data_IF_908061646526
#
_entry.id   IF_908061646526
#
_cell.length_a   1.000
_cell.length_b   1.000
_cell.length_c   1.000
_cell.angle_alpha   90.00
_cell.angle_beta   90.00
_cell.angle_gamma   90.00
#
_symmetry.space_group_name_H-M   'P 1'
#
loop_
_entity.id
_entity.type
_entity.pdbx_description
1 polymer ?
#
# COMPACT_ATOMS: atom_id res chain seq x y z
N UNK A 1 -12.21 -24.82 14.54
CA UNK A 1 -11.21 -23.75 14.93
C UNK A 1 -12.52 -22.97 13.99
N UNK A 2 -12.40 -21.59 14.03
CA UNK A 2 -13.48 -20.59 13.42
C UNK A 2 -12.05 -20.58 12.67
N UNK A 3 -12.53 -20.51 10.91
CA UNK A 3 -11.87 -19.48 9.65
C UNK A 3 -11.84 -18.26 10.30
N UNK A 4 -10.55 -18.44 10.55
CA UNK A 4 -9.66 -16.65 10.86
C UNK A 4 -10.46 -15.66 9.56
N UNK A 5 -11.43 -15.46 9.30
CA UNK A 5 -11.97 -14.27 8.34
C UNK A 5 -11.58 -13.36 8.35
N UNK A 6 -10.43 -12.82 8.59
CA UNK A 6 -9.29 -11.56 8.61
C UNK A 6 -9.49 -10.80 7.06
N UNK A 7 -9.05 -11.94 5.91
CA UNK A 7 -8.55 -11.28 4.53
C UNK A 7 -10.28 -10.74 4.54
N UNK A 8 -11.36 -10.98 4.43
CA UNK A 8 -12.89 -10.02 4.53
C UNK A 8 -12.49 -8.51 4.82
N UNK A 9 -12.22 -8.95 6.43
CA UNK A 9 -12.31 -7.45 7.15
C UNK A 9 -11.20 -6.33 6.21
N UNK A 10 -10.17 -6.84 6.22
CA UNK A 10 -8.85 -6.85 5.45
C UNK A 10 -9.21 -5.84 4.25
N UNK A 11 -9.71 -6.87 3.24
CA UNK A 11 -9.99 -6.15 1.64
C UNK A 11 -11.08 -4.81 1.63
N UNK A 12 -12.47 -4.92 2.54
CA UNK A 12 -13.00 -3.96 2.75
C UNK A 12 -12.33 -2.92 3.54
N UNK A 13 -12.07 -2.98 4.60
CA UNK A 13 -11.30 -1.82 5.43
C UNK A 13 -10.17 -1.01 4.26
N UNK A 14 -9.50 -2.07 3.86
CA UNK A 14 -8.44 -1.55 2.98
C UNK A 14 -8.96 -0.78 1.62
N UNK A 15 -9.69 -1.05 0.85
CA UNK A 15 -10.97 -0.43 -0.28
C UNK A 15 -11.23 0.54 0.00
N UNK A 16 -12.14 0.85 1.49
CA UNK A 16 -12.79 1.60 1.74
C UNK A 16 -11.98 3.28 2.45
N UNK A 17 -10.66 2.72 2.62
CA UNK A 17 -10.07 3.69 3.23
C UNK A 17 -9.18 4.46 1.91
N UNK A 18 -8.44 3.29 1.27
CA UNK A 18 -7.60 3.71 -0.56
C UNK A 18 -8.96 4.63 -1.27
N UNK A 19 -10.06 4.51 -0.97
CA UNK A 19 -10.98 5.06 -1.97
C UNK A 19 -11.03 6.21 -1.77
N UNK A 20 -11.47 6.64 -0.16
CA UNK A 20 -11.93 8.01 0.79
C UNK A 20 -10.26 8.63 0.21
N UNK A 21 -9.31 7.97 0.91
CA UNK A 21 -8.02 8.98 0.79
C UNK A 21 -7.88 9.35 -0.38
N UNK A 22 -7.57 8.30 -1.79
CA UNK A 22 -7.92 8.71 -2.86
C UNK A 22 -8.51 10.19 -3.50
N UNK A 23 -10.19 9.90 -3.17
CA UNK A 23 -10.92 11.14 -2.93
C UNK A 23 -10.31 12.29 -2.57
N UNK A 24 -9.65 12.80 -1.09
CA UNK A 24 -9.12 13.32 -0.59
C UNK A 24 -8.10 13.81 -0.87
N UNK A 25 -7.48 13.44 -1.59
CA UNK A 25 -5.75 13.74 -2.40
C UNK A 25 -6.15 14.37 -3.53
N UNK A 26 -7.06 14.03 -4.20
CA UNK A 26 -7.57 14.70 -5.76
C UNK A 26 -8.42 15.91 -5.42
N UNK A 27 -9.34 16.04 -4.42
CA UNK A 27 -10.28 17.35 -3.52
C UNK A 27 -8.77 18.52 -3.10
N UNK A 28 -7.71 17.89 -2.62
CA UNK A 28 -6.47 18.57 -2.16
C UNK A 28 -5.76 19.42 -3.02
N UNK A 29 -5.36 18.55 -4.33
CA UNK A 29 -4.90 18.83 -5.73
C UNK A 29 -6.00 20.37 -6.22
N UNK A 30 -7.23 20.09 -6.24
CA UNK A 30 -8.23 20.92 -6.99
C UNK A 30 -7.70 22.22 -6.26
N UNK A 31 -8.19 21.90 -5.06
CA UNK A 31 -8.07 23.29 -3.96
C UNK A 31 -6.78 24.15 -4.18
N UNK A 32 -5.28 23.24 -4.53
CA UNK A 32 -4.68 23.94 -4.69
C UNK A 32 -4.18 24.65 -6.32
N UNK A 33 -5.22 24.40 -7.16
CA UNK A 33 -4.78 24.26 -8.74
C UNK A 33 -4.52 23.76 -9.08
N UNK A 34 -3.75 22.55 -8.82
CA UNK A 34 -2.80 21.33 -9.41
C UNK A 34 -3.64 20.43 -10.21
N UNK A 35 -2.44 19.57 -11.56
CA UNK A 35 -3.31 18.82 -12.20
C UNK A 35 -3.96 17.50 -11.40
N UNK A 36 -5.15 17.08 -11.33
CA UNK A 36 -5.71 16.01 -10.81
C UNK A 36 -5.11 14.62 -11.08
N UNK A 37 -4.61 14.74 -12.40
CA UNK A 37 -4.26 13.11 -12.59
C UNK A 37 -2.63 13.32 -13.04
N UNK A 38 -2.23 13.97 -12.62
CA UNK A 38 -0.65 13.93 -13.00
C UNK A 38 0.33 13.09 -12.26
N UNK A 39 1.64 13.45 -12.43
CA UNK A 39 2.47 12.41 -11.36
C UNK A 39 2.61 11.12 -10.84
N UNK A 40 2.11 10.57 -11.80
CA UNK A 40 1.66 8.95 -11.58
C UNK A 40 0.44 8.39 -10.37
N UNK A 41 0.01 9.79 -10.70
CA UNK A 41 -1.40 9.31 -8.73
C UNK A 41 -1.99 8.14 -8.99
N UNK A 42 -2.80 7.57 -10.31
CA UNK A 42 -2.97 6.53 -10.08
C UNK A 42 -2.40 5.13 -10.27
N UNK A 43 -1.36 5.22 -11.15
CA UNK A 43 -0.18 4.14 -11.16
C UNK A 43 0.04 3.70 -9.59
N UNK A 44 0.13 4.93 -8.95
CA UNK A 44 0.70 5.16 -7.64
C UNK A 44 -0.16 4.27 -6.87
N UNK A 45 -1.26 4.74 -6.79
CA UNK A 45 -2.47 4.16 -6.12
C UNK A 45 -2.77 2.23 -6.43
N UNK A 46 -3.06 2.07 -7.87
CA UNK A 46 -3.26 0.70 -8.07
C UNK A 46 -1.55 -0.17 -7.64
N UNK A 47 -1.00 0.39 -7.92
CA UNK A 47 0.48 -0.68 -7.58
C UNK A 47 0.65 -0.97 -6.20
N UNK A 48 0.56 0.28 -5.32
CA UNK A 48 0.61 -0.13 -3.62
C UNK A 48 -0.69 -0.66 -3.43
N UNK A 49 -1.51 -0.69 -3.99
CA UNK A 49 -2.90 -1.53 -3.52
C UNK A 49 -2.71 -3.05 -3.99
N UNK A 50 -2.18 -3.20 -4.82
CA UNK A 50 -2.00 -4.41 -5.72
C UNK A 50 -0.96 -5.10 -4.85
N UNK A 51 0.20 -4.68 -4.62
CA UNK A 51 1.14 -4.72 -3.82
C UNK A 51 0.86 -5.33 -2.94
N UNK A 52 -0.07 -4.48 -2.00
CA UNK A 52 -0.45 -4.48 -0.05
C UNK A 52 -1.16 -5.82 -0.68
N UNK A 53 -2.40 -5.58 -0.94
CA UNK A 53 -3.19 -7.01 -1.13
C UNK A 53 -2.53 -8.21 -1.62
N UNK A 54 -1.60 -8.42 -2.36
CA UNK A 54 -0.71 -9.65 -3.06
C UNK A 54 0.28 -10.13 -1.21
N UNK A 55 0.81 -9.45 -0.68
CA UNK A 55 1.51 -9.33 0.07
C UNK A 55 0.23 -10.06 1.48
N UNK A 56 -0.69 -9.29 1.90
CA UNK A 56 -1.39 -9.74 2.59
C UNK A 56 -1.86 -11.22 2.64
N UNK A 57 -2.66 -11.28 1.03
CA UNK A 57 -2.78 -13.06 0.61
C UNK A 57 -1.76 -13.56 1.31
N UNK A 58 -0.32 -13.73 0.22
CA UNK A 58 0.42 -14.25 0.51
C UNK A 58 0.81 -14.94 2.41
N UNK A 59 0.55 -13.59 3.48
CA UNK A 59 0.47 -13.66 4.63
C UNK A 59 -0.73 -14.72 4.94
N UNK A 60 -1.30 -14.45 4.78
CA UNK A 60 -2.61 -15.04 4.95
C UNK A 60 -2.60 -16.92 4.66
N UNK A 61 -2.43 -17.28 3.14
CA UNK A 61 -1.95 -18.45 3.11
C UNK A 61 -1.13 -19.24 3.44
N UNK A 62 -0.03 -18.31 3.75
CA UNK A 62 1.35 -18.80 4.30
C UNK A 62 0.89 -19.25 6.21
N UNK A 63 -0.21 -18.76 6.48
CA UNK A 63 0.15 -18.37 8.16
C UNK A 63 0.05 -19.48 8.87
N UNK A 64 -0.26 -21.04 8.56
CA UNK A 64 -0.81 -22.37 8.27
C UNK A 64 0.54 -22.65 8.55
N UNK A 65 1.44 -22.58 7.56
CA UNK A 65 2.29 -23.72 7.08
C UNK A 65 3.81 -22.76 7.74
N UNK A 66 3.76 -21.81 7.94
CA UNK A 66 5.23 -20.99 7.79
C UNK A 66 5.18 -19.87 9.12
N UNK A 67 4.06 -20.15 10.09
CA UNK A 67 3.97 -19.07 11.69
C UNK A 67 4.81 -18.33 11.97
N UNK A 68 6.38 -19.28 12.39
CA UNK A 68 7.24 -18.54 13.02
C UNK A 68 8.22 -17.58 11.78
N UNK A 69 7.52 -17.26 10.56
CA UNK A 69 8.48 -16.88 9.42
C UNK A 69 7.44 -16.12 8.88
N UNK A 70 6.30 -15.62 9.21
CA UNK A 70 5.17 -14.82 8.80
C UNK A 70 6.08 -13.48 8.76
N UNK A 71 6.56 -12.64 9.84
CA UNK A 71 7.11 -11.40 10.11
C UNK A 71 8.59 -11.43 9.24
N UNK A 72 9.18 -12.37 8.67
CA UNK A 72 10.34 -12.16 7.60
C UNK A 72 9.10 -12.31 6.48
N UNK A 73 8.14 -12.86 6.24
CA UNK A 73 7.34 -12.67 4.84
C UNK A 73 6.89 -11.08 4.69
N UNK A 74 6.30 -10.76 5.84
CA UNK A 74 5.86 -9.33 5.83
C UNK A 74 6.76 -8.14 5.55
N UNK A 75 7.88 -8.77 6.20
CA UNK A 75 9.36 -7.70 5.99
C UNK A 75 9.95 -7.93 4.85
N UNK A 76 10.16 -8.85 3.91
CA UNK A 76 10.13 -9.23 2.56
C UNK A 76 8.98 -8.68 1.45
N UNK A 77 8.02 -8.84 1.87
CA UNK A 77 7.21 -7.99 0.41
C UNK A 77 7.25 -6.55 0.79
N UNK A 78 7.32 -6.17 1.90
CA UNK A 78 7.27 -4.40 2.37
C UNK A 78 8.33 -4.33 1.65
N UNK A 79 9.80 -4.88 1.88
CA UNK A 79 10.78 -4.00 0.83
C UNK A 79 10.83 -4.36 -0.39
N UNK A 80 9.95 -5.67 -1.04
CA UNK A 80 9.95 -5.57 -2.24
C UNK A 80 9.14 -4.81 -2.82
N UNK A 81 7.98 -4.12 -1.87
CA UNK A 81 6.92 -2.86 -2.73
C UNK A 81 7.37 -1.77 -2.30
N UNK A 82 8.81 -1.46 -1.31
CA UNK A 82 9.65 -0.35 -1.41
C UNK A 82 11.08 -0.46 -2.81
N UNK A 83 11.12 -1.65 -3.17
CA UNK A 83 12.11 -1.30 -4.43
C UNK A 83 10.88 -1.06 -5.79
N UNK A 84 9.94 -1.24 -5.68
CA UNK A 84 9.22 -1.02 -6.80
C UNK A 84 9.13 0.81 -7.04
N UNK A 85 9.05 1.50 -6.32
CA UNK A 85 9.21 2.73 -5.47
C UNK A 85 10.01 3.09 -7.07
N UNK A 86 11.72 2.52 -6.79
CA UNK A 86 12.73 2.85 -7.37
C UNK A 86 13.11 2.33 -8.97
N UNK A 87 12.14 1.35 -9.15
CA UNK A 87 12.24 0.82 -10.28
C UNK A 87 11.18 1.54 -11.28
N UNK A 88 9.91 1.79 -11.06
CA UNK A 88 8.64 2.48 -11.58
C UNK A 88 8.73 3.68 -11.11
N UNK A 89 8.28 4.58 -10.22
CA UNK A 89 8.66 5.45 -9.98
C UNK A 89 9.44 6.56 -9.93
N UNK A 90 11.12 6.59 -9.40
CA UNK A 90 11.81 7.34 -8.99
C UNK A 90 12.69 7.95 -10.41
N UNK A 91 12.75 6.85 -11.21
CA UNK A 91 13.10 7.03 -12.80
C UNK A 91 12.15 8.77 -13.27
N UNK A 92 10.86 7.73 -13.33
CA UNK A 92 9.94 9.36 -13.87
C UNK A 92 10.07 10.58 -12.78
N UNK A 93 10.09 11.07 -11.46
CA UNK A 93 9.82 11.38 -10.40
C UNK A 93 11.25 12.50 -10.32
N UNK A 94 12.49 11.98 -10.83
CA UNK A 94 13.32 12.42 -10.80
C UNK A 94 14.12 12.43 -12.39
N UNK A 95 13.29 12.62 -13.03
CA UNK A 95 13.32 13.10 -14.53
C UNK A 95 14.16 14.69 -14.69
N UNK A 96 13.46 15.37 -14.29
CA UNK A 96 13.87 16.75 -13.48
C UNK A 96 14.90 17.04 -12.94
N UNK A 97 15.49 16.34 -12.18
CA UNK A 97 17.03 16.17 -11.50
C UNK A 97 16.17 16.15 -9.93
N UNK A 98 14.72 16.87 -9.82
CA UNK A 98 14.66 17.12 -8.42
C UNK A 98 13.35 15.99 -8.29
N UNK A 99 12.59 15.63 -6.89
CA UNK A 99 11.33 15.05 -6.66
C UNK A 99 10.56 16.25 -6.22
N UNK A 100 9.21 16.73 -6.79
CA UNK A 100 8.68 17.78 -6.59
C UNK A 100 7.54 17.00 -5.12
N UNK A 101 7.33 17.99 -3.99
CA UNK A 101 6.24 17.36 -3.54
C UNK A 101 5.05 17.32 -3.67
N UNK A 102 4.63 16.96 -4.87
CA UNK A 102 3.47 16.61 -5.01
C UNK A 102 3.75 15.33 -5.45
N UNK A 103 4.87 14.79 -6.47
CA UNK A 103 5.16 13.59 -6.98
C UNK A 103 5.52 13.13 -5.52
N UNK A 104 6.20 13.59 -4.74
CA UNK A 104 6.59 12.56 -3.44
C UNK A 104 5.25 12.17 -2.82
N UNK A 105 3.88 13.11 -2.57
CA UNK A 105 2.45 13.09 -1.93
C UNK A 105 1.95 11.87 -3.05
N UNK A 106 2.45 11.76 -4.17
CA UNK A 106 0.91 11.11 -5.05
C UNK A 106 1.83 9.43 -4.81
N UNK A 107 3.36 9.19 -4.53
CA UNK A 107 3.67 7.89 -3.74
C UNK A 107 3.34 7.48 -2.17
N UNK A 108 3.97 8.75 -1.79
CA UNK A 108 4.14 8.10 0.00
C UNK A 108 2.97 8.39 0.75
N UNK A 109 1.52 8.76 -0.15
CA UNK A 109 0.47 8.50 0.71
C UNK A 109 0.14 7.20 0.67
N UNK A 110 -0.19 6.56 -0.18
CA UNK A 110 -0.83 5.33 -0.57
C UNK A 110 0.16 3.98 0.04
N UNK A 111 1.66 4.91 -0.42
CA UNK A 111 2.57 3.70 0.36
C UNK A 111 2.08 3.06 1.84
N UNK A 112 2.12 4.37 2.83
CA UNK A 112 2.32 4.70 3.72
C UNK A 112 0.91 3.56 4.77
N UNK A 113 -0.25 4.74 3.35
CA UNK A 113 -1.13 3.92 3.92
C UNK A 113 -1.41 2.75 4.00
N UNK A 114 -1.31 2.20 2.73
CA UNK A 114 -1.01 0.60 2.61
C UNK A 114 -0.49 -0.34 3.40
N UNK A 115 1.03 0.11 3.68
CA UNK A 115 1.76 -0.56 4.61
C UNK A 115 1.04 -0.16 5.97
N UNK A 116 0.79 1.00 6.13
CA UNK A 116 -0.16 0.88 7.68
C UNK A 116 -1.49 0.28 8.39
N UNK A 117 -2.64 -0.10 6.94
CA UNK A 117 -3.45 -0.83 6.99
C UNK A 117 -2.75 -2.81 7.15
N UNK A 118 -1.82 -3.35 6.28
CA UNK A 118 -0.90 -4.71 6.66
C UNK A 118 -0.63 -4.92 7.27
N UNK A 119 0.26 -3.70 8.45
CA UNK A 119 0.87 -3.85 9.35
C UNK A 119 0.17 -4.60 10.36
N UNK A 120 -1.28 -3.47 10.64
CA UNK A 120 -2.64 -3.42 11.45
C UNK A 120 -3.25 -4.90 11.40
N UNK A 121 -3.36 -4.96 10.56
CA UNK A 121 -3.87 -6.45 10.03
C UNK A 121 -3.41 -8.06 10.27
N UNK A 122 -1.83 -7.84 9.61
CA UNK A 122 -0.74 -8.81 10.38
C UNK A 122 -1.06 -9.25 11.52
N UNK A 123 -0.55 -7.94 12.05
CA UNK A 123 -0.32 -8.20 13.74
C UNK A 123 -1.85 -8.73 14.72
N UNK A 124 -2.79 -8.82 13.94
CA UNK A 124 -4.37 -9.07 14.20
C UNK A 124 -4.43 -10.47 14.22
N UNK A 125 -3.88 -10.79 12.96
CA UNK A 125 -3.20 -12.23 12.46
C UNK A 125 -2.80 -13.49 13.14
N UNK A 126 -1.40 -12.63 13.56
CA UNK A 126 -0.41 -13.02 14.36
C UNK A 126 -0.91 -13.21 15.37
N UNK A 127 -1.55 -12.42 16.52
CA UNK A 127 -2.01 -12.44 17.27
C UNK A 127 -3.38 -12.96 17.66
N UNK A 128 -3.66 -13.94 16.59
CA UNK A 128 -5.00 -15.10 16.04
C UNK A 128 -4.97 -15.94 16.10
N UNK A 129 -3.73 -16.35 16.15
CA UNK A 129 -2.98 -17.70 15.67
C UNK A 129 -2.53 -18.78 16.27
#
# INVERSE_FOLDING_TARGET
MPKNKILFPFLITFFTIIVITFGIHLFILNQLNKSLFSNMIVESYLVNSLLAISIFILLFFSRNKFKTQLGFFFLGGSMLKFLFFFIIFNPVYKADGEIQAVEFAAFFIPYFLSLALETIFAARMLNNL
#
